data_IF_266859823567
#
_entry.id   IF_266859823567
#
_cell.length_a   1.000
_cell.length_b   1.000
_cell.length_c   1.000
_cell.angle_alpha   90.00
_cell.angle_beta   90.00
_cell.angle_gamma   90.00
#
_symmetry.space_group_name_H-M   'P 1'
#
loop_
_entity.id
_entity.type
_entity.pdbx_description
1 polymer ?
#
# COMPACT_ATOMS: atom_id res chain seq x y z
N UNK A 1 1.32 -42.73 -22.42
CA UNK A 1 1.10 -41.44 -22.23
C UNK A 1 1.58 -41.11 -20.74
N UNK A 2 2.93 -40.29 -20.22
CA UNK A 2 3.39 -39.72 -19.27
C UNK A 2 2.58 -38.33 -18.97
N UNK A 3 1.72 -38.72 -17.72
CA UNK A 3 0.98 -37.04 -17.73
C UNK A 3 2.39 -36.21 -17.66
N UNK A 4 2.06 -34.98 -18.14
CA UNK A 4 3.15 -33.88 -18.44
C UNK A 4 2.92 -32.86 -17.47
N UNK A 5 3.81 -32.64 -16.11
CA UNK A 5 4.29 -32.45 -15.35
C UNK A 5 4.17 -30.81 -15.23
N UNK A 6 2.94 -30.26 -16.12
CA UNK A 6 2.55 -28.69 -16.17
C UNK A 6 2.78 -27.70 -15.28
N UNK A 7 1.71 -28.02 -14.16
CA UNK A 7 2.04 -27.66 -12.76
C UNK A 7 3.26 -27.40 -12.51
N UNK A 8 4.33 -28.20 -12.30
CA UNK A 8 5.58 -27.64 -11.55
C UNK A 8 6.40 -26.90 -12.19
N UNK A 9 6.37 -26.59 -13.86
CA UNK A 9 6.68 -25.35 -14.53
C UNK A 9 6.53 -24.10 -14.34
N UNK A 10 5.15 -23.93 -13.75
CA UNK A 10 4.27 -22.53 -13.89
C UNK A 10 5.08 -22.36 -12.51
N UNK A 11 4.86 -22.80 -11.38
CA UNK A 11 5.06 -22.68 -9.84
C UNK A 11 6.54 -22.18 -9.89
N UNK A 12 7.50 -22.60 -10.53
CA UNK A 12 8.98 -22.37 -10.33
C UNK A 12 9.14 -21.09 -11.16
N UNK A 13 8.56 -21.11 -12.24
CA UNK A 13 8.63 -19.83 -12.95
C UNK A 13 7.95 -18.57 -12.08
N UNK A 14 6.57 -18.26 -11.42
CA UNK A 14 6.42 -17.69 -10.65
C UNK A 14 6.80 -17.35 -9.25
N UNK A 15 7.88 -18.63 -8.87
CA UNK A 15 8.90 -17.91 -7.70
C UNK A 15 9.98 -17.39 -8.10
N UNK A 16 10.42 -17.66 -9.13
CA UNK A 16 11.89 -16.92 -9.44
C UNK A 16 11.65 -16.15 -10.31
N UNK A 17 10.30 -15.68 -10.14
CA UNK A 17 9.70 -14.02 -10.86
C UNK A 17 9.80 -13.14 -9.60
N UNK A 18 9.19 -13.83 -8.52
CA UNK A 18 9.07 -12.91 -7.21
C UNK A 18 10.04 -12.75 -6.56
N UNK A 19 11.55 -13.42 -7.04
CA UNK A 19 12.99 -13.67 -6.53
C UNK A 19 13.74 -12.23 -7.02
N UNK A 20 13.17 -12.59 -8.24
CA UNK A 20 13.64 -11.14 -9.12
C UNK A 20 13.69 -9.64 -9.38
N UNK A 21 12.08 -9.95 -8.97
CA UNK A 21 11.28 -8.67 -8.83
C UNK A 21 11.44 -8.05 -7.02
N UNK A 22 11.88 -8.52 -5.98
CA UNK A 22 12.24 -8.55 -4.25
C UNK A 22 13.98 -8.19 -4.67
N UNK A 23 14.82 -8.66 -5.49
CA UNK A 23 16.05 -8.21 -5.74
C UNK A 23 16.23 -6.95 -6.48
N UNK A 24 15.41 -6.86 -8.14
CA UNK A 24 15.34 -5.70 -7.96
C UNK A 24 15.31 -4.45 -7.11
N UNK A 25 13.88 -4.65 -6.51
CA UNK A 25 13.32 -4.05 -5.33
C UNK A 25 14.76 -3.54 -4.18
N UNK A 26 15.73 -4.39 -3.93
CA UNK A 26 16.37 -4.44 -2.68
C UNK A 26 17.79 -3.35 -3.11
N UNK A 27 17.94 -3.84 -4.92
CA UNK A 27 18.99 -2.83 -4.95
C UNK A 27 18.37 -1.96 -5.52
N UNK A 28 17.68 -1.31 -5.57
CA UNK A 28 16.94 0.07 -6.13
C UNK A 28 16.43 0.59 -4.71
N UNK A 29 16.58 -0.03 -3.24
CA UNK A 29 15.79 0.59 -2.19
C UNK A 29 16.22 2.34 -1.91
N UNK A 30 17.28 2.72 -2.47
CA UNK A 30 17.61 3.91 -2.21
C UNK A 30 17.97 4.80 -3.61
N UNK A 31 17.45 4.47 -4.33
CA UNK A 31 16.97 4.88 -5.94
C UNK A 31 15.98 5.27 -5.78
N UNK A 32 15.09 6.35 -5.29
CA UNK A 32 13.70 6.54 -5.46
C UNK A 32 13.53 6.94 -7.25
N UNK A 33 14.61 7.47 -7.97
CA UNK A 33 14.38 7.68 -9.52
C UNK A 33 14.14 6.75 -10.44
N UNK A 34 14.68 5.21 -9.85
CA UNK A 34 14.27 4.13 -10.52
C UNK A 34 13.21 4.34 -10.59
N UNK A 35 12.16 4.54 -9.89
CA UNK A 35 10.91 4.14 -10.50
C UNK A 35 9.98 4.93 -11.49
N UNK A 36 10.52 6.06 -11.42
CA UNK A 36 10.08 7.21 -11.89
C UNK A 36 10.01 7.00 -13.41
N UNK A 37 8.93 6.74 -14.25
CA UNK A 37 8.86 6.67 -16.11
C UNK A 37 8.60 5.24 -15.69
N UNK A 38 8.82 4.43 -15.03
CA UNK A 38 8.90 3.03 -15.56
C UNK A 38 7.50 2.06 -15.53
N UNK A 39 7.02 3.14 -14.71
CA UNK A 39 5.45 2.08 -14.73
C UNK A 39 5.13 1.25 -13.47
N UNK A 40 6.74 1.01 -12.76
CA UNK A 40 6.62 -0.51 -11.86
C UNK A 40 6.69 0.65 -10.82
N UNK A 41 6.09 -0.23 -9.73
CA UNK A 41 5.89 0.05 -7.84
C UNK A 41 7.22 -0.80 -7.20
N UNK A 42 7.62 -0.13 -6.32
CA UNK A 42 8.20 -1.14 -5.37
C UNK A 42 7.49 -2.50 -4.93
N UNK A 43 7.95 -3.60 -4.87
CA UNK A 43 7.66 -5.07 -4.67
C UNK A 43 6.84 -4.93 -2.89
N UNK A 44 7.02 -4.28 -2.39
CA UNK A 44 5.91 -3.89 -0.60
C UNK A 44 5.05 -3.46 -0.87
N UNK A 45 4.91 -2.65 -1.80
CA UNK A 45 4.13 -0.76 -1.76
C UNK A 45 2.79 -1.79 -2.53
N UNK A 46 3.25 -2.64 -3.58
CA UNK A 46 2.50 -3.14 -4.93
C UNK A 46 1.89 -4.63 -3.93
N UNK A 47 2.29 -4.93 -2.96
CA UNK A 47 1.70 -6.09 -2.07
C UNK A 47 0.55 -5.80 -1.24
N UNK A 48 1.63 -4.37 -0.19
CA UNK A 48 0.50 -4.13 0.56
C UNK A 48 -0.93 -3.68 -0.26
N UNK A 49 -0.81 -3.09 -1.43
CA UNK A 49 -2.30 -2.50 -1.66
C UNK A 49 -3.00 -3.60 -2.41
N UNK A 50 -3.02 -4.97 -2.22
CA UNK A 50 -3.82 -5.99 -2.50
C UNK A 50 -4.49 -6.86 -1.04
N UNK A 51 -3.93 -6.29 -0.01
CA UNK A 51 -4.48 -5.87 1.24
C UNK A 51 -5.11 -5.43 1.82
N UNK A 52 -6.69 -5.03 1.30
CA UNK A 52 -7.12 -3.78 1.89
C UNK A 52 -7.38 -3.55 3.71
N UNK A 53 -7.19 -5.08 4.20
CA UNK A 53 -7.48 -4.83 5.55
C UNK A 53 -5.67 -4.05 6.50
N UNK A 54 -4.80 -4.58 5.39
CA UNK A 54 -3.52 -3.43 6.00
C UNK A 54 -3.49 -2.21 5.70
N UNK A 55 -4.45 -2.40 4.67
CA UNK A 55 -4.62 -0.20 4.51
C UNK A 55 -5.38 0.05 5.13
N UNK A 56 -7.05 -0.44 5.39
CA UNK A 56 -7.07 0.02 6.53
C UNK A 56 -6.22 0.23 8.11
N UNK A 57 -5.62 -0.72 8.87
CA UNK A 57 -4.88 -0.73 9.88
C UNK A 57 -4.00 0.59 9.73
N UNK A 58 -2.97 0.42 8.93
CA UNK A 58 -2.34 1.86 7.94
C UNK A 58 -3.17 3.39 8.52
N UNK A 59 -3.82 3.24 7.71
CA UNK A 59 -4.67 4.67 7.61
C UNK A 59 -5.38 5.13 8.57
N UNK A 60 -6.29 4.33 9.78
CA UNK A 60 -6.67 4.06 11.15
C UNK A 60 -4.94 4.83 11.92
N UNK A 61 -3.58 4.01 11.46
CA UNK A 61 -2.97 4.24 12.56
C UNK A 61 -2.26 5.90 12.47
N UNK A 62 -1.84 6.03 11.53
CA UNK A 62 -1.55 7.42 10.38
C UNK A 62 -2.49 8.43 11.23
N UNK A 63 -4.00 7.98 10.44
CA UNK A 63 -5.03 9.11 11.43
C UNK A 63 -5.13 9.51 12.59
N UNK A 64 -4.92 8.28 13.58
CA UNK A 64 -4.80 8.68 14.94
C UNK A 64 -4.10 9.30 15.64
N UNK A 65 -2.78 8.71 15.16
CA UNK A 65 -1.27 9.32 15.27
C UNK A 65 -1.50 10.59 15.31
N UNK A 66 -1.71 11.32 14.02
CA UNK A 66 -1.29 13.08 12.90
C UNK A 66 -2.83 13.62 13.89
N UNK A 67 -4.19 12.76 13.27
CA UNK A 67 -5.32 13.91 14.16
C UNK A 67 -5.52 14.07 15.47
N UNK A 68 -5.04 13.51 16.28
CA UNK A 68 -5.29 14.03 17.91
C UNK A 68 -4.37 15.36 18.04
N UNK A 69 -3.09 15.80 17.89
CA UNK A 69 -2.45 16.44 17.64
C UNK A 69 -3.11 17.94 16.39
N UNK A 70 -3.33 17.44 15.87
CA UNK A 70 -4.13 18.35 14.92
C UNK A 70 -4.82 19.37 15.45
N UNK A 71 -6.03 18.61 15.88
CA UNK A 71 -7.46 19.14 16.65
C UNK A 71 -6.90 19.55 18.38
N UNK A 72 -6.27 19.76 18.73
CA UNK A 72 -5.16 20.27 19.58
C UNK A 72 -4.49 21.55 19.56
N UNK A 73 -4.15 21.30 18.22
CA UNK A 73 -3.23 22.69 17.58
C UNK A 73 -4.72 23.68 17.20
N UNK A 74 -5.37 23.34 16.20
CA UNK A 74 -6.83 23.89 15.98
C UNK A 74 -7.36 25.16 17.01
N UNK A 75 -7.49 24.31 17.94
CA UNK A 75 -8.37 24.92 19.05
C UNK A 75 -6.98 26.25 19.71
N UNK A 76 -6.24 26.07 20.03
CA UNK A 76 -5.20 26.89 20.29
C UNK A 76 -4.56 28.15 19.30
N UNK A 77 -5.06 27.91 17.96
CA UNK A 77 -5.17 28.79 16.89
C UNK A 77 -3.80 29.09 16.11
N UNK A 78 -2.52 28.13 16.95
CA UNK A 78 -1.25 28.29 16.74
C UNK A 78 -0.84 27.43 14.96
N UNK A 79 -0.97 28.71 14.04
CA UNK A 79 -0.79 27.97 12.73
C UNK A 79 1.12 28.01 12.45
N UNK A 80 1.18 26.87 11.54
CA UNK A 80 2.82 26.72 12.07
C UNK A 80 2.74 25.98 10.26
N UNK A 81 3.98 26.07 9.46
CA UNK A 81 3.95 25.42 8.25
C UNK A 81 4.17 23.59 8.32
N UNK A 82 4.24 22.91 9.80
CA UNK A 82 4.21 21.62 10.06
C UNK A 82 2.82 21.32 9.61
N UNK A 83 2.21 22.44 10.08
CA UNK A 83 0.27 22.12 10.37
C UNK A 83 -0.21 21.52 8.98
N UNK A 84 0.32 22.38 8.02
CA UNK A 84 -0.11 21.91 6.60
C UNK A 84 0.28 20.55 5.82
N UNK A 85 1.46 20.10 6.77
CA UNK A 85 1.68 18.59 6.71
C UNK A 85 1.18 17.78 7.14
N UNK A 86 0.63 17.82 8.53
CA UNK A 86 -0.28 16.78 9.25
C UNK A 86 -2.07 17.14 8.65
N UNK A 87 -2.23 18.25 7.78
CA UNK A 87 -3.64 17.95 7.12
C UNK A 87 -3.01 17.00 6.29
N UNK A 88 -1.99 17.51 5.27
CA UNK A 88 -1.72 15.95 3.63
C UNK A 88 -2.07 14.96 4.66
N UNK A 89 -0.97 14.59 5.35
CA UNK A 89 -1.21 13.12 6.09
C UNK A 89 -2.51 12.77 6.70
N UNK A 90 -2.86 13.59 6.91
CA UNK A 90 -4.66 13.40 7.15
C UNK A 90 -5.63 13.11 6.09
N UNK A 91 -5.37 13.74 5.37
CA UNK A 91 -6.17 13.63 3.58
C UNK A 91 -5.69 12.16 3.40
N UNK A 92 -4.48 11.89 3.23
CA UNK A 92 -4.10 10.56 2.63
C UNK A 92 -4.38 9.51 3.37
N UNK A 93 -4.58 9.41 4.82
CA UNK A 93 -4.91 8.54 5.76
C UNK A 93 -6.97 8.52 5.35
N UNK A 94 -7.12 9.34 5.15
CA UNK A 94 -8.93 9.27 4.65
C UNK A 94 -8.73 8.32 3.40
N UNK A 95 -7.72 8.76 2.29
CA UNK A 95 -7.62 8.25 0.91
C UNK A 95 -7.60 6.47 1.17
N UNK A 96 -6.55 6.86 2.22
CA UNK A 96 -5.93 5.13 2.34
C UNK A 96 -7.30 4.23 3.07
N UNK A 97 -8.12 4.63 4.15
CA UNK A 97 -9.14 4.02 4.57
C UNK A 97 -10.34 4.10 3.62
N UNK A 98 -10.72 4.94 2.90
CA UNK A 98 -12.19 5.08 1.93
C UNK A 98 -11.62 3.77 0.79
N UNK A 99 -10.09 3.41 0.07
CA UNK A 99 -9.70 3.00 -0.79
C UNK A 99 -10.32 1.82 -0.24
N UNK A 100 -9.48 1.04 1.07
CA UNK A 100 -9.72 -0.36 1.76
C UNK A 100 -11.08 -0.60 1.95
N UNK A 101 -12.23 0.34 2.35
CA UNK A 101 -13.70 0.25 2.65
C UNK A 101 -14.51 -0.60 1.26
N UNK A 102 -13.39 0.68 0.21
CA UNK A 102 -14.12 -0.25 -1.45
C UNK A 102 -14.16 -1.34 -1.33
N UNK A 103 -12.48 -1.55 -1.40
CA UNK A 103 -11.96 -2.87 -2.13
C UNK A 103 -12.21 -4.15 -1.12
N UNK A 104 -12.69 -4.35 0.39
CA UNK A 104 -13.49 -4.73 1.01
C UNK A 104 -15.12 -5.22 0.53
N UNK A 105 -15.88 -4.19 0.44
CA UNK A 105 -16.74 -4.30 -0.06
C UNK A 105 -16.92 -4.99 -1.69
N UNK A 106 -16.31 -4.52 -2.66
CA UNK A 106 -16.19 -5.44 -3.33
C UNK A 106 -15.94 -6.96 -3.32
N UNK A 107 -15.00 -7.01 -2.57
CA UNK A 107 -14.15 -8.55 -2.40
C UNK A 107 -15.57 -9.45 -1.66
N UNK A 108 -16.62 -8.90 -1.18
CA UNK A 108 -17.55 -9.53 -0.14
C UNK A 108 -18.95 -9.55 -1.32
N UNK A 109 -19.25 -9.08 -2.35
CA UNK A 109 -20.19 -8.84 -3.75
C UNK A 109 -19.42 -9.71 -4.50
N UNK A 110 -18.65 -10.61 -4.35
CA UNK A 110 -17.96 -11.34 -5.02
C UNK A 110 -17.77 -12.81 -4.62
N UNK A 111 -17.58 -12.89 -3.36
CA UNK A 111 -17.87 -14.18 -2.35
C UNK A 111 -19.67 -14.90 -2.52
N UNK A 112 -19.96 -13.78 -2.38
CA UNK A 112 -21.63 -14.41 -2.64
C UNK A 112 -22.52 -14.69 -4.09
N UNK A 113 -21.32 -14.42 -5.27
CA UNK A 113 -22.00 -15.41 -6.44
C UNK A 113 -21.50 -16.12 -7.04
#
# INVERSE_FOLDING_TARGET
MEPKDDNLNNESNEFEKNLSDLKEWQDNQYNPGYYVGTGKVATPIKNMVKHPVLLLILGLFVGLINGIPLLTRISTSDFSADLLLNIIILVISILLIYRSIVALAKNKTTEEK
#
